data_IF_279433163251
#
_entry.id   IF_279433163251
#
_cell.length_a   1.000
_cell.length_b   1.000
_cell.length_c   1.000
_cell.angle_alpha   90.00
_cell.angle_beta   90.00
_cell.angle_gamma   90.00
#
_symmetry.space_group_name_H-M   'P 1'
#
loop_
_entity.id
_entity.type
_entity.pdbx_description
1 polymer ?
#
# COMPACT_ATOMS: atom_id res chain seq x y z
N UNK A 1 -6.34 9.01 17.13
CA UNK A 1 -6.45 8.66 15.82
C UNK A 1 -4.98 8.91 15.22
N UNK A 2 -4.80 7.72 14.19
CA UNK A 2 -3.69 7.52 14.01
C UNK A 2 -2.70 8.42 13.14
N UNK A 3 -1.79 8.66 13.55
CA UNK A 3 -1.19 10.12 12.29
C UNK A 3 -0.26 9.60 11.45
N UNK A 4 -0.92 8.73 10.50
CA UNK A 4 -0.02 8.34 9.12
C UNK A 4 0.43 9.83 8.42
N UNK A 5 1.85 10.44 8.74
CA UNK A 5 1.84 11.51 7.78
C UNK A 5 2.54 10.89 6.19
N UNK A 6 2.70 11.13 5.10
CA UNK A 6 3.35 10.58 3.79
C UNK A 6 4.29 10.25 4.38
N UNK A 7 5.43 11.02 4.63
CA UNK A 7 6.83 10.25 5.16
C UNK A 7 6.76 9.05 6.22
N UNK A 8 5.84 8.93 7.03
CA UNK A 8 6.19 7.73 8.15
C UNK A 8 5.81 6.28 7.55
N UNK A 9 4.40 6.95 6.39
CA UNK A 9 4.04 5.94 5.46
C UNK A 9 4.99 4.88 4.99
N UNK A 10 5.62 5.81 3.66
CA UNK A 10 6.83 5.95 2.86
C UNK A 10 8.44 5.04 3.36
N UNK A 11 8.14 5.34 4.76
CA UNK A 11 9.58 4.66 5.77
C UNK A 11 8.92 3.41 6.01
N UNK A 12 7.78 3.08 6.54
CA UNK A 12 7.27 2.06 7.16
C UNK A 12 7.27 1.13 6.31
N UNK A 13 6.60 1.16 4.86
CA UNK A 13 6.59 0.88 3.34
C UNK A 13 8.10 0.30 3.25
N UNK A 14 8.98 1.30 3.20
CA UNK A 14 10.64 0.69 3.24
C UNK A 14 10.90 -0.22 3.72
N UNK A 15 10.83 -0.25 5.11
CA UNK A 15 11.42 -1.17 6.11
C UNK A 15 10.65 -2.47 6.04
N UNK A 16 9.51 -2.76 5.27
CA UNK A 16 9.21 -3.87 4.91
C UNK A 16 9.84 -4.41 3.29
N UNK A 17 10.38 -3.44 2.77
CA UNK A 17 11.41 -4.09 1.47
C UNK A 17 10.32 -4.05 0.33
N UNK A 18 9.20 -2.83 0.76
CA UNK A 18 8.13 -2.50 -0.36
C UNK A 18 8.63 -1.40 -1.42
N UNK A 19 8.22 -1.38 -2.86
CA UNK A 19 8.84 -0.79 -3.75
C UNK A 19 7.66 0.00 -3.89
N UNK A 20 7.82 1.22 -4.45
CA UNK A 20 6.34 2.34 -4.20
C UNK A 20 6.88 2.69 -5.57
N UNK A 21 5.79 2.67 -6.50
CA UNK A 21 5.66 3.36 -8.23
C UNK A 21 5.03 4.59 -7.90
N UNK A 22 4.55 5.19 -8.25
CA UNK A 22 3.91 6.74 -8.18
C UNK A 22 3.67 7.75 -9.59
N UNK A 23 2.39 7.61 -10.04
CA UNK A 23 2.27 8.32 -11.61
C UNK A 23 1.28 9.63 -11.10
N UNK A 24 0.33 9.88 -12.45
CA UNK A 24 -0.01 11.00 -11.81
C UNK A 24 -1.84 10.62 -11.17
N UNK A 25 -1.95 9.35 -11.68
CA UNK A 25 -3.32 8.88 -11.00
C UNK A 25 -3.23 7.55 -10.28
N UNK A 26 -2.42 6.98 -10.41
CA UNK A 26 -1.97 5.47 -10.15
C UNK A 26 -0.75 5.25 -9.10
N UNK A 27 -0.77 4.73 -7.91
CA UNK A 27 -0.21 4.43 -6.90
C UNK A 27 0.44 2.83 -6.74
N UNK A 28 1.19 2.31 -7.46
CA UNK A 28 1.75 0.61 -7.31
C UNK A 28 2.03 0.85 -6.14
N UNK A 29 2.11 -0.31 -5.58
CA UNK A 29 2.52 -0.49 -4.21
C UNK A 29 3.23 -2.42 -4.18
N UNK A 30 4.28 -2.49 -4.59
CA UNK A 30 4.98 -4.13 -4.90
C UNK A 30 5.76 -4.47 -3.17
N UNK A 31 4.97 -5.33 -2.64
CA UNK A 31 5.03 -5.93 -1.40
C UNK A 31 5.59 -7.26 -1.12
N UNK A 32 6.99 -7.09 0.17
CA UNK A 32 8.15 -8.31 -0.69
C UNK A 32 6.73 -9.87 0.02
N UNK A 33 7.39 -10.66 -0.44
CA UNK A 33 6.64 -12.11 -0.26
C UNK A 33 6.98 -12.38 1.60
N UNK A 34 7.93 -11.70 2.06
CA UNK A 34 8.39 -11.92 3.39
C UNK A 34 8.02 -11.11 4.68
N UNK A 35 6.78 -10.22 3.81
CA UNK A 35 6.10 -9.41 4.59
C UNK A 35 4.89 -9.96 6.33
N UNK A 36 5.18 -9.74 7.41
CA UNK A 36 4.61 -10.29 8.18
C UNK A 36 2.55 -9.85 8.24
N UNK A 37 2.35 -8.66 7.55
CA UNK A 37 1.15 -8.23 7.29
C UNK A 37 0.33 -9.28 5.99
N UNK A 38 0.82 -9.85 5.35
CA UNK A 38 0.07 -10.42 4.03
C UNK A 38 -1.66 -10.52 4.00
N UNK A 39 -2.28 -11.12 5.62
CA UNK A 39 -3.13 -11.68 5.73
C UNK A 39 -4.21 -9.85 5.74
N UNK A 40 -3.60 -9.01 6.12
CA UNK A 40 -4.37 -7.53 6.09
C UNK A 40 -4.33 -6.30 4.80
N UNK A 41 -3.11 -6.87 4.30
CA UNK A 41 -2.94 -6.60 2.95
C UNK A 41 -3.70 -6.90 1.68
N UNK A 42 -3.95 -8.25 1.95
CA UNK A 42 -4.55 -9.07 0.93
C UNK A 42 -6.09 -8.25 0.96
N UNK A 43 -6.93 -8.45 2.04
CA UNK A 43 -8.07 -8.01 2.75
C UNK A 43 -7.99 -6.40 2.45
N UNK A 44 -6.96 -5.64 2.35
CA UNK A 44 -7.06 -4.10 1.82
C UNK A 44 -7.57 -4.39 0.12
N UNK A 45 -6.49 -5.33 -0.21
CA UNK A 45 -6.38 -5.27 -2.07
C UNK A 45 -7.71 -5.44 -2.81
N UNK A 46 -8.56 -6.58 -1.55
CA UNK A 46 -9.87 -6.85 -1.97
C UNK A 46 -10.54 -5.92 -1.89
N UNK A 47 -10.59 -5.25 -0.97
CA UNK A 47 -11.52 -3.75 -0.55
C UNK A 47 -11.01 -2.51 -1.50
N UNK A 48 -9.94 -2.14 -2.38
CA UNK A 48 -9.87 -1.11 -3.27
C UNK A 48 -10.36 -1.93 -4.51
N UNK A 49 -10.08 -3.08 -4.85
CA UNK A 49 -10.71 -3.56 -6.58
C UNK A 49 -12.01 -3.84 -6.34
N UNK A 50 -12.53 -2.81 -5.25
CA UNK A 50 -14.24 -3.14 -5.28
C UNK A 50 -14.23 -1.56 -5.48
N UNK A 51 -13.68 -0.90 -5.14
CA UNK A 51 -13.67 0.68 -5.79
C UNK A 51 -14.03 0.62 -7.29
N UNK A 52 -15.01 1.15 -7.64
CA UNK A 52 -15.13 1.47 -9.11
C UNK A 52 -14.17 2.52 -9.40
N UNK A 53 -13.29 2.25 -10.41
CA UNK A 53 -12.56 3.15 -10.91
C UNK A 53 -13.82 4.24 -11.50
N UNK A 54 -13.61 5.16 -10.74
CA UNK A 54 -14.16 6.53 -11.23
C UNK A 54 -13.30 7.14 -12.56
N UNK A 55 -13.91 6.64 -13.51
CA UNK A 55 -13.07 7.37 -14.90
C UNK A 55 -13.85 7.45 -16.09
#
# INVERSE_FOLDING_TARGET
MAKATVGRIRLNLLKLGARIKISCRRIIIAIASACPYQDILSIANKRIKTIPNSG
#
